data_IF_221252717967
#
_entry.id   IF_221252717967
#
_cell.length_a   1.000
_cell.length_b   1.000
_cell.length_c   1.000
_cell.angle_alpha   90.00
_cell.angle_beta   90.00
_cell.angle_gamma   90.00
#
_symmetry.space_group_name_H-M   'P 1'
#
loop_
_entity.id
_entity.type
_entity.pdbx_description
1 polymer ?
#
# COMPACT_ATOMS: atom_id res chain seq x y z
N UNK A 1 36.28 55.61 -3.78
CA UNK A 1 34.36 55.71 -3.46
C UNK A 1 34.24 53.19 -4.12
N UNK A 2 34.17 52.62 -2.79
CA UNK A 2 34.03 51.49 -2.58
C UNK A 2 32.46 51.02 -3.12
N UNK A 3 32.22 50.54 -4.36
CA UNK A 3 31.12 49.90 -4.96
C UNK A 3 30.56 48.49 -3.46
N UNK A 4 29.88 49.13 -2.68
CA UNK A 4 29.45 47.34 -2.41
C UNK A 4 28.09 46.75 -3.42
N UNK A 5 28.81 46.03 -3.80
CA UNK A 5 27.88 44.34 -4.60
C UNK A 5 26.96 43.99 -3.19
N UNK A 6 26.18 44.26 -3.43
CA UNK A 6 25.07 43.11 -2.56
C UNK A 6 24.42 42.21 -3.59
N UNK A 7 25.00 40.92 -3.40
CA UNK A 7 24.50 40.32 -3.26
C UNK A 7 22.76 39.82 -3.08
N UNK A 8 22.00 39.77 -3.43
CA UNK A 8 20.71 38.74 -3.30
C UNK A 8 20.87 37.43 -3.34
N UNK A 9 21.30 37.01 -1.80
CA UNK A 9 20.91 35.03 -1.76
C UNK A 9 19.66 34.86 -2.16
N UNK A 10 19.83 34.22 -2.79
CA UNK A 10 18.17 33.74 -3.71
C UNK A 10 18.12 33.09 -2.04
N UNK A 11 17.26 32.80 -1.26
CA UNK A 11 16.32 32.30 -0.36
C UNK A 11 15.72 31.27 -1.09
N UNK A 12 16.74 29.91 -0.75
CA UNK A 12 15.98 28.29 -1.32
C UNK A 12 14.87 28.18 -0.78
N UNK A 13 13.83 28.66 -1.47
CA UNK A 13 12.53 27.98 -1.19
C UNK A 13 12.70 26.53 -0.78
N UNK A 14 12.22 26.52 0.09
CA UNK A 14 12.23 25.37 0.95
C UNK A 14 10.93 24.42 0.33
N UNK A 15 11.20 23.34 -0.04
CA UNK A 15 10.59 22.19 -0.42
C UNK A 15 9.09 22.11 -0.02
N UNK A 16 7.87 22.28 -0.30
CA UNK A 16 6.46 21.88 0.37
C UNK A 16 6.78 20.38 1.10
N UNK A 17 6.22 20.17 2.08
CA UNK A 17 6.26 18.84 2.76
C UNK A 17 5.01 18.30 2.43
N UNK A 18 4.45 17.15 1.89
CA UNK A 18 3.22 16.63 1.46
C UNK A 18 2.06 16.56 2.54
N UNK A 19 3.08 15.92 3.94
CA UNK A 19 2.17 16.06 4.77
C UNK A 19 1.13 17.30 5.78
N UNK A 20 1.96 18.34 5.16
CA UNK A 20 1.17 19.80 5.58
C UNK A 20 0.28 19.88 4.50
N UNK A 21 0.70 19.42 3.16
CA UNK A 21 -0.40 20.05 1.70
C UNK A 21 -1.47 19.56 1.87
N UNK A 22 -1.25 17.97 2.59
CA UNK A 22 -2.55 17.49 2.76
C UNK A 22 -3.60 17.42 4.25
N UNK A 23 -2.68 18.40 5.14
CA UNK A 23 -3.23 18.58 6.25
C UNK A 23 -4.77 18.63 6.33
N UNK A 24 -5.79 18.15 7.63
CA UNK A 24 -6.89 17.95 7.45
C UNK A 24 -8.08 17.23 5.97
N UNK A 25 -7.30 16.84 5.47
CA UNK A 25 -7.75 15.80 4.29
C UNK A 25 -7.93 14.49 4.75
N UNK A 26 -6.67 14.06 4.36
CA UNK A 26 -6.06 12.22 4.58
C UNK A 26 -4.55 12.77 5.08
N UNK A 27 -4.23 11.48 5.33
CA UNK A 27 -3.10 11.15 5.51
C UNK A 27 -2.26 10.97 4.03
N UNK A 28 -1.01 11.17 4.53
CA UNK A 28 0.12 10.90 3.22
C UNK A 28 1.48 9.77 3.93
N UNK A 29 1.38 8.81 2.80
CA UNK A 29 1.96 7.95 3.77
C UNK A 29 3.01 7.43 2.35
N UNK A 30 3.94 6.50 3.24
CA UNK A 30 4.71 6.02 2.17
C UNK A 30 4.94 3.97 2.90
N UNK A 31 5.33 3.35 2.07
CA UNK A 31 6.06 2.22 2.12
C UNK A 31 7.40 1.98 2.20
N UNK A 32 8.31 1.95 3.48
CA UNK A 32 9.29 2.22 3.61
C UNK A 32 9.74 0.18 3.75
N UNK A 33 11.23 0.17 3.40
CA UNK A 33 11.99 -0.77 4.04
C UNK A 33 12.80 -1.45 4.93
N UNK A 34 13.65 -2.19 4.94
CA UNK A 34 14.57 -2.26 5.86
C UNK A 34 15.36 -1.36 6.12
N UNK A 35 16.18 -1.04 5.22
CA UNK A 35 17.37 -0.18 5.09
C UNK A 35 17.00 1.46 5.53
N UNK A 36 15.68 1.63 4.95
CA UNK A 36 15.07 3.12 5.57
C UNK A 36 14.85 3.17 7.06
N UNK A 37 14.12 2.60 7.98
CA UNK A 37 14.22 2.45 8.98
C UNK A 37 15.35 1.69 10.25
N UNK A 38 15.88 1.31 9.42
CA UNK A 38 16.97 0.84 10.06
C UNK A 38 18.02 1.62 10.64
N UNK A 39 17.74 2.91 9.48
CA UNK A 39 19.04 3.56 9.38
C UNK A 39 20.20 3.91 8.39
N UNK A 40 20.33 2.51 7.51
CA UNK A 40 20.95 2.18 6.47
C UNK A 40 21.42 3.30 5.63
N UNK A 41 19.98 3.71 5.07
CA UNK A 41 19.44 4.69 3.58
C UNK A 41 19.30 6.07 4.62
N UNK A 42 19.99 6.54 5.09
CA UNK A 42 19.77 7.69 5.69
C UNK A 42 19.16 9.03 4.27
N UNK A 43 19.25 8.80 4.01
CA UNK A 43 18.81 9.79 2.68
C UNK A 43 17.20 9.49 2.41
N UNK A 44 16.97 8.20 2.11
CA UNK A 44 15.36 7.74 2.10
C UNK A 44 14.85 7.99 3.32
N UNK A 45 15.44 7.90 4.59
CA UNK A 45 14.65 7.97 6.04
C UNK A 45 14.52 9.47 6.15
N UNK A 46 15.42 10.24 6.06
CA UNK A 46 14.90 11.64 6.18
C UNK A 46 14.01 12.13 5.23
N UNK A 47 13.85 11.82 3.81
CA UNK A 47 12.59 11.92 3.02
C UNK A 47 11.54 11.79 3.51
N UNK A 48 11.39 10.63 3.80
CA UNK A 48 10.42 9.89 5.00
C UNK A 48 9.89 11.14 5.65
N UNK A 49 10.94 11.13 6.73
CA UNK A 49 10.39 12.06 7.92
C UNK A 49 9.92 13.63 7.28
N UNK A 50 10.56 14.09 6.20
CA UNK A 50 10.45 15.38 5.81
C UNK A 50 8.66 15.64 5.30
N UNK A 51 8.55 14.28 4.66
CA UNK A 51 7.40 14.50 2.82
C UNK A 51 5.58 13.65 3.89
N UNK A 52 6.26 12.53 4.31
CA UNK A 52 5.20 11.54 5.15
C UNK A 52 4.65 11.69 6.11
N UNK A 53 3.17 11.49 6.74
CA UNK A 53 2.94 11.46 8.13
C UNK A 53 2.16 9.92 8.44
N UNK A 54 2.40 9.19 7.25
CA UNK A 54 1.95 7.83 7.50
C UNK A 54 3.16 6.62 7.01
N UNK A 55 3.21 5.38 7.84
CA UNK A 55 3.80 4.73 7.33
C UNK A 55 3.08 3.09 6.69
N UNK A 56 3.78 2.60 5.81
CA UNK A 56 3.35 0.84 5.71
C UNK A 56 4.59 0.16 5.49
N UNK A 57 5.02 -1.09 6.17
CA UNK A 57 6.14 -1.50 5.64
C UNK A 57 5.64 -2.60 4.62
N UNK A 58 6.88 -2.22 4.09
CA UNK A 58 6.97 -3.03 2.28
C UNK A 58 6.63 -4.66 2.34
N UNK A 59 7.02 -5.50 3.54
CA UNK A 59 7.11 -6.50 3.62
C UNK A 59 7.15 -7.24 5.58
N UNK A 60 8.17 -6.27 6.07
CA UNK A 60 8.97 -7.19 7.40
C UNK A 60 7.52 -7.39 8.27
N UNK A 61 6.15 -7.06 7.94
CA UNK A 61 5.08 -7.66 9.04
C UNK A 61 3.80 -8.74 7.95
N UNK A 62 5.09 -9.17 6.58
CA UNK A 62 4.36 -10.32 6.33
C UNK A 62 4.74 -11.77 6.77
N UNK A 63 3.65 -12.54 6.69
CA UNK A 63 3.48 -13.68 7.41
C UNK A 63 5.37 -14.51 7.48
N UNK A 64 5.65 -14.63 6.29
CA UNK A 64 6.75 -15.54 5.34
C UNK A 64 7.71 -14.53 6.20
N UNK A 65 8.43 -13.20 6.53
CA UNK A 65 8.81 -12.99 7.60
C UNK A 65 9.18 -13.06 8.85
N UNK A 66 7.75 -12.25 9.66
CA UNK A 66 7.45 -12.90 10.95
C UNK A 66 7.40 -13.92 11.35
N UNK A 67 6.89 -14.68 11.11
CA UNK A 67 6.69 -16.20 11.20
C UNK A 67 7.30 -17.22 10.70
N UNK A 68 7.99 -17.28 9.77
CA UNK A 68 8.82 -18.33 9.14
C UNK A 68 8.55 -19.56 9.55
N UNK A 69 8.85 -20.04 10.51
CA UNK A 69 8.57 -21.32 10.82
C UNK A 69 7.72 -22.07 12.45
N UNK A 70 6.77 -22.66 12.45
CA UNK A 70 6.51 -22.86 13.90
C UNK A 70 7.02 -22.84 14.88
N UNK A 71 5.96 -21.80 15.77
CA UNK A 71 6.66 -20.94 16.88
C UNK A 71 7.86 -20.14 17.01
N UNK A 72 8.19 -19.84 15.63
CA UNK A 72 9.58 -19.02 15.88
C UNK A 72 9.12 -17.85 14.94
N UNK A 73 8.78 -16.61 15.84
CA UNK A 73 8.64 -15.20 14.91
C UNK A 73 10.41 -14.31 15.07
N UNK A 74 10.05 -13.20 14.43
CA UNK A 74 11.39 -12.79 14.06
C UNK A 74 11.02 -11.49 13.91
N UNK A 75 10.96 -10.55 15.03
CA UNK A 75 10.40 -9.74 15.17
C UNK A 75 11.20 -7.85 15.00
N UNK A 76 12.98 -8.92 14.87
CA UNK A 76 13.66 -7.89 15.05
C UNK A 76 13.46 -6.03 14.17
N UNK A 77 13.20 -6.62 12.99
CA UNK A 77 12.57 -5.72 11.58
C UNK A 77 11.09 -5.10 12.02
N UNK A 78 10.45 -5.79 12.54
CA UNK A 78 9.35 -4.98 12.53
C UNK A 78 9.08 -4.27 13.65
N UNK A 79 9.78 -4.69 14.80
CA UNK A 79 10.54 -3.66 15.94
C UNK A 79 10.93 -2.32 15.41
N UNK A 80 11.42 -2.59 14.86
CA UNK A 80 12.75 -1.16 14.12
C UNK A 80 11.57 -0.32 13.25
N UNK A 81 10.84 -1.01 12.70
CA UNK A 81 9.76 -0.41 11.85
C UNK A 81 8.80 0.56 12.53
N UNK A 82 8.15 -0.48 14.03
CA UNK A 82 7.71 0.23 14.67
C UNK A 82 7.61 1.64 15.41
N UNK A 83 9.39 1.17 16.12
CA UNK A 83 10.28 2.41 16.53
C UNK A 83 10.55 3.31 15.74
N UNK A 84 10.48 3.14 14.76
CA UNK A 84 11.12 4.25 13.92
C UNK A 84 9.86 5.50 13.55
N UNK A 85 8.37 4.41 13.20
CA UNK A 85 7.04 5.26 13.32
C UNK A 85 6.52 6.00 14.77
N UNK A 86 6.50 5.53 15.84
CA UNK A 86 6.99 5.98 17.02
C UNK A 86 7.88 7.66 17.09
N UNK A 87 8.84 6.97 17.20
CA UNK A 87 10.16 8.18 17.23
C UNK A 87 9.37 9.49 16.33
N UNK A 88 9.06 9.40 15.50
CA UNK A 88 8.53 9.83 14.09
C UNK A 88 7.32 10.90 14.38
N UNK A 89 6.76 10.41 15.23
CA UNK A 89 5.23 11.01 15.23
C UNK A 89 4.19 10.48 14.42
N UNK A 90 4.50 9.04 13.43
CA UNK A 90 3.71 8.80 12.11
C UNK A 90 2.68 7.88 12.75
N UNK A 91 1.67 8.26 11.98
CA UNK A 91 0.34 6.81 11.80
C UNK A 91 1.17 5.58 11.42
N UNK A 92 1.38 4.51 12.08
CA UNK A 92 1.81 3.12 11.88
C UNK A 92 0.90 2.08 11.12
N UNK A 93 1.10 1.37 10.01
CA UNK A 93 -0.05 0.54 9.40
C UNK A 93 0.60 -0.82 9.43
N UNK A 94 -0.31 -1.98 9.70
CA UNK A 94 0.33 -3.15 9.81
C UNK A 94 -0.22 -3.55 8.31
N UNK A 95 0.94 -4.04 7.64
CA UNK A 95 0.64 -5.04 6.36
C UNK A 95 1.55 -6.43 6.65
N UNK A 96 1.01 -7.22 6.19
CA UNK A 96 -0.89 -7.96 6.34
C UNK A 96 -1.00 -8.84 6.80
N UNK A 97 -2.26 -9.45 7.60
CA UNK A 97 -2.27 -10.87 8.49
C UNK A 97 -3.02 -11.47 7.30
N UNK A 98 -3.54 -11.33 6.99
CA UNK A 98 -4.08 -13.12 5.93
C UNK A 98 -3.59 -12.80 4.50
N UNK A 99 -3.22 -13.42 3.74
CA UNK A 99 -3.01 -13.06 2.15
C UNK A 99 -2.53 -14.73 2.35
N UNK A 100 -2.49 -14.97 0.89
CA UNK A 100 -1.85 -16.18 0.49
C UNK A 100 -0.81 -16.15 -0.81
N UNK A 101 -0.40 -15.14 -0.92
CA UNK A 101 1.39 -15.15 -0.91
C UNK A 101 2.14 -14.54 -0.06
N UNK A 102 3.39 -15.04 -0.04
CA UNK A 102 4.45 -14.51 1.52
C UNK A 102 3.99 -15.11 2.44
N UNK A 103 3.18 -16.16 2.55
CA UNK A 103 3.06 -17.01 3.11
C UNK A 103 3.64 -18.40 3.74
N UNK A 104 3.99 -18.81 4.98
CA UNK A 104 4.70 -19.98 4.75
C UNK A 104 4.74 -21.31 4.59
N UNK A 105 4.54 -21.98 3.59
CA UNK A 105 3.97 -23.95 3.50
C UNK A 105 3.50 -24.26 4.38
N UNK A 106 3.94 -24.29 5.67
CA UNK A 106 3.93 -24.67 7.20
C UNK A 106 2.56 -24.47 7.55
N UNK A 107 2.21 -23.36 6.61
CA UNK A 107 0.79 -22.96 7.83
C UNK A 107 -0.50 -23.38 6.96
N UNK A 108 0.13 -24.27 5.46
CA UNK A 108 -1.66 -24.94 4.80
C UNK A 108 -0.90 -26.49 4.93
N UNK A 109 0.35 -26.73 5.37
CA UNK A 109 0.98 -28.09 5.30
C UNK A 109 1.19 -28.87 6.90
N UNK A 110 0.93 -30.35 6.69
CA UNK A 110 1.67 -30.82 7.82
C UNK A 110 2.96 -31.51 7.73
N UNK A 111 3.53 -31.85 8.52
CA UNK A 111 4.71 -32.30 8.47
C UNK A 111 5.02 -33.31 7.05
N UNK A 112 4.20 -34.16 6.52
CA UNK A 112 4.01 -34.83 5.50
C UNK A 112 3.72 -33.93 3.40
N UNK A 113 3.55 -32.78 4.21
CA UNK A 113 3.18 -31.80 2.68
C UNK A 113 1.85 -31.99 2.73
N UNK A 114 0.73 -32.17 3.56
CA UNK A 114 -0.77 -32.84 2.99
C UNK A 114 -1.31 -31.40 3.53
N UNK A 115 -2.16 -31.24 2.92
CA UNK A 115 -3.21 -29.80 3.99
C UNK A 115 -3.51 -30.38 5.13
N UNK A 116 -3.26 -29.32 5.83
CA UNK A 116 -3.91 -29.11 7.22
C UNK A 116 -5.44 -29.26 7.81
N UNK A 117 -5.96 -30.22 8.15
CA UNK A 117 -7.22 -29.47 8.56
C UNK A 117 -8.12 -28.57 8.93
N UNK A 118 -9.32 -28.28 9.39
CA UNK A 118 -10.15 -26.75 8.85
C UNK A 118 -9.10 -26.00 10.63
N UNK A 119 -9.61 -26.81 11.69
CA UNK A 119 -9.54 -26.42 12.95
C UNK A 119 -8.06 -25.89 13.44
N UNK A 120 -6.70 -26.60 12.53
CA UNK A 120 -5.38 -26.73 12.72
C UNK A 120 -5.51 -25.53 12.12
N UNK A 121 -5.87 -25.05 10.87
CA UNK A 121 -5.53 -23.64 10.11
C UNK A 121 -6.35 -22.79 10.62
N UNK A 122 -7.48 -22.91 11.18
CA UNK A 122 -7.89 -21.72 12.28
C UNK A 122 -7.48 -21.74 13.48
N UNK A 123 -6.77 -22.44 14.17
CA UNK A 123 -5.60 -22.02 15.12
C UNK A 123 -4.24 -21.53 15.42
N UNK A 124 -3.99 -22.16 13.91
CA UNK A 124 -2.76 -21.12 13.35
C UNK A 124 -3.00 -19.65 12.80
N UNK A 125 -3.90 -19.16 12.26
CA UNK A 125 -4.17 -17.93 12.11
C UNK A 125 -4.65 -17.48 13.05
N UNK A 126 -5.55 -18.14 14.07
CA UNK A 126 -5.53 -17.17 15.43
C UNK A 126 -4.33 -16.58 16.64
N UNK A 127 -3.35 -18.26 16.67
CA UNK A 127 -2.40 -17.51 16.90
C UNK A 127 -1.78 -16.15 16.79
N UNK A 128 -1.13 -16.65 15.47
CA UNK A 128 -0.51 -15.41 14.53
C UNK A 128 -0.98 -14.11 15.09
N UNK A 129 -2.19 -14.11 14.65
CA UNK A 129 -2.74 -12.83 14.31
C UNK A 129 -2.97 -12.43 15.75
N UNK A 130 -3.48 -12.96 17.25
CA UNK A 130 -2.62 -12.79 18.72
C UNK A 130 -1.54 -12.21 18.74
N UNK A 131 -0.63 -12.76 18.03
CA UNK A 131 0.64 -12.80 18.90
C UNK A 131 1.59 -11.50 18.04
N UNK A 132 0.99 -10.98 16.88
CA UNK A 132 1.34 -9.96 15.99
C UNK A 132 0.69 -8.87 16.16
N UNK A 133 -0.44 -9.29 16.39
CA UNK A 133 -1.47 -7.76 16.49
C UNK A 133 -1.10 -7.53 18.24
N UNK A 134 -1.39 -8.37 19.28
CA UNK A 134 -1.30 -8.08 20.48
C UNK A 134 0.56 -7.79 20.80
N UNK A 135 1.14 -7.99 20.02
CA UNK A 135 2.48 -7.16 19.88
C UNK A 135 2.86 -5.78 20.08
N UNK A 136 1.91 -4.79 19.01
CA UNK A 136 1.45 -4.04 19.14
C UNK A 136 0.63 -3.23 18.89
N UNK A 137 0.07 -3.49 19.81
CA UNK A 137 -1.53 -3.04 20.25
C UNK A 137 -1.49 -1.92 20.56
N UNK A 138 -2.20 -0.77 20.19
CA UNK A 138 -2.11 0.53 20.31
C UNK A 138 -1.07 1.34 19.75
N UNK A 139 0.06 0.54 19.22
CA UNK A 139 1.06 1.48 18.63
C UNK A 139 0.75 1.44 16.92
N UNK A 140 0.38 0.11 16.13
CA UNK A 140 -0.34 0.11 14.72
C UNK A 140 -1.46 0.26 14.98
N UNK A 141 -1.83 1.31 14.19
CA UNK A 141 -3.75 2.11 14.30
C UNK A 141 -4.26 1.40 13.30
N UNK A 142 -4.02 0.75 12.36
CA UNK A 142 -4.62 -0.07 11.67
C UNK A 142 -4.19 -1.23 10.70
N UNK A 143 -4.92 -2.03 10.59
CA UNK A 143 -4.02 -3.37 9.58
C UNK A 143 -5.01 -3.76 8.89
N UNK A 144 -3.88 -4.01 7.45
CA UNK A 144 -4.47 -5.07 6.48
C UNK A 144 -4.96 -6.40 6.93
N UNK A 145 -6.06 -6.73 7.27
CA UNK A 145 -6.53 -7.81 7.94
C UNK A 145 -6.74 -8.64 6.86
N UNK A 146 -7.04 -8.83 5.40
CA UNK A 146 -7.00 -10.16 4.66
C UNK A 146 -7.10 -8.97 3.45
N UNK A 147 -5.83 -9.36 2.38
CA UNK A 147 -5.36 -8.86 0.98
C UNK A 147 -5.72 -9.40 0.30
N UNK A 148 -6.23 -9.14 -0.83
CA UNK A 148 -6.56 -10.18 -2.16
C UNK A 148 -7.43 -11.21 -2.21
N UNK A 149 -8.39 -11.16 -1.47
CA UNK A 149 -9.19 -12.38 -1.45
C UNK A 149 -10.15 -12.39 -2.69
N UNK A 150 -10.03 -11.68 -3.75
CA UNK A 150 -11.01 -11.70 -5.18
C UNK A 150 -10.31 -11.76 -6.39
N UNK A 151 -10.47 -12.62 -7.29
CA UNK A 151 -10.42 -12.01 -8.61
C UNK A 151 -11.07 -11.13 -9.33
N UNK A 152 -10.04 -11.35 -10.57
CA UNK A 152 -10.69 -10.16 -11.47
C UNK A 152 -12.51 -9.83 -11.40
N UNK A 153 -12.99 -11.39 -11.87
CA UNK A 153 -14.45 -10.94 -12.03
C UNK A 153 -15.25 -10.84 -10.77
N UNK A 154 -14.32 -10.68 -9.40
CA UNK A 154 -14.97 -10.50 -8.31
C UNK A 154 -15.59 -11.67 -7.17
N UNK A 155 -15.22 -12.83 -7.79
CA UNK A 155 -15.35 -13.74 -7.05
C UNK A 155 -14.03 -14.25 -6.28
N UNK A 156 -14.79 -15.02 -5.33
CA UNK A 156 -13.86 -15.53 -4.22
C UNK A 156 -12.56 -16.26 -4.86
N UNK A 157 -11.47 -15.85 -4.34
CA UNK A 157 -9.98 -16.76 -5.04
C UNK A 157 -9.71 -17.90 -4.60
N UNK A 158 -9.49 -18.85 -5.00
CA UNK A 158 -9.65 -20.43 -4.50
C UNK A 158 -8.19 -20.26 -4.19
N UNK A 159 -7.62 -19.86 -2.68
CA UNK A 159 -6.60 -19.69 -1.58
C UNK A 159 -6.84 -21.09 -1.23
N UNK A 160 -5.61 -21.46 -0.22
CA UNK A 160 -5.45 -22.50 0.83
C UNK A 160 -6.35 -21.88 1.54
N UNK A 161 -6.49 -20.84 1.95
CA UNK A 161 -7.44 -20.13 3.01
C UNK A 161 -8.90 -20.64 3.01
N UNK A 162 -9.30 -20.25 1.62
CA UNK A 162 -10.75 -20.54 0.96
C UNK A 162 -10.94 -21.95 1.10
N UNK A 163 -10.34 -23.23 0.72
CA UNK A 163 -10.25 -24.10 0.23
C UNK A 163 -10.33 -25.08 1.63
N UNK A 164 -9.65 -24.59 2.88
CA UNK A 164 -9.72 -25.61 3.87
C UNK A 164 -10.45 -25.21 4.87
N UNK A 165 -10.73 -23.49 5.19
CA UNK A 165 -11.51 -23.24 6.19
C UNK A 165 -13.00 -22.81 5.76
N UNK A 166 -13.51 -22.44 4.23
CA UNK A 166 -14.34 -21.78 3.52
C UNK A 166 -14.11 -20.52 3.70
N UNK A 167 -15.50 -19.40 3.10
CA UNK A 167 -15.24 -18.37 3.64
C UNK A 167 -15.36 -17.57 4.70
N UNK A 168 -15.88 -18.23 5.84
CA UNK A 168 -15.73 -17.98 7.18
C UNK A 168 -14.33 -17.32 7.49
N UNK A 169 -13.01 -17.82 6.78
CA UNK A 169 -12.08 -17.75 7.09
C UNK A 169 -12.14 -15.94 7.10
N UNK A 170 -13.17 -15.19 6.52
CA UNK A 170 -12.90 -13.48 6.14
C UNK A 170 -13.27 -13.37 7.60
N UNK A 171 -14.29 -13.50 8.15
CA UNK A 171 -14.95 -13.25 9.54
C UNK A 171 -14.01 -13.53 10.79
N UNK A 172 -13.47 -15.02 10.65
CA UNK A 172 -12.74 -14.90 11.30
C UNK A 172 -11.26 -14.18 12.14
N UNK A 173 -10.51 -14.37 10.52
CA UNK A 173 -9.17 -13.15 10.71
C UNK A 173 -9.80 -11.64 11.37
N UNK A 174 -11.25 -10.91 11.01
CA UNK A 174 -11.27 -10.02 11.17
C UNK A 174 -11.50 -10.00 13.20
N UNK A 175 -12.15 -10.79 13.27
CA UNK A 175 -12.91 -11.44 15.29
C UNK A 175 -11.10 -11.45 15.94
N UNK A 176 -10.13 -12.44 15.15
CA UNK A 176 -9.03 -12.54 15.61
C UNK A 176 -8.61 -11.13 15.78
N UNK A 177 -8.49 -10.32 14.87
CA UNK A 177 -7.42 -8.97 15.12
C UNK A 177 -8.23 -7.70 16.02
N UNK A 178 -9.69 -8.16 16.10
CA UNK A 178 -10.12 -6.95 16.85
C UNK A 178 -9.98 -7.79 18.36
N UNK A 179 -9.68 -8.91 18.01
CA UNK A 179 -9.67 -9.74 19.81
C UNK A 179 -8.22 -8.80 20.60
N UNK A 180 -7.75 -9.25 19.67
CA UNK A 180 -5.70 -8.44 19.83
C UNK A 180 -6.17 -7.10 20.20
N UNK A 181 -6.45 -6.32 19.38
CA UNK A 181 -6.43 -5.43 19.54
C UNK A 181 -7.63 -4.36 19.01
N UNK A 182 -9.04 -4.09 19.73
CA UNK A 182 -9.93 -3.52 20.10
C UNK A 182 -10.16 -2.16 19.57
N UNK A 183 -9.25 -1.73 19.53
CA UNK A 183 -8.85 -0.30 18.94
C UNK A 183 -8.53 -0.10 17.73
N UNK A 184 -7.78 -0.94 17.54
CA UNK A 184 -7.00 -1.15 15.73
C UNK A 184 -7.87 -0.98 14.69
N UNK A 185 -7.80 0.11 14.01
CA UNK A 185 -8.68 0.05 12.71
C UNK A 185 -8.55 -1.03 11.35
N UNK A 186 -9.40 -1.78 11.22
CA UNK A 186 -9.30 -3.04 10.48
C UNK A 186 -9.70 -2.52 9.18
N UNK A 187 -8.62 -3.11 7.94
CA UNK A 187 -9.06 -3.02 6.46
C UNK A 187 -9.36 -3.83 5.64
N UNK A 188 -9.88 -4.49 4.67
CA UNK A 188 -9.74 -4.57 3.74
C UNK A 188 -8.83 -4.25 2.59
N UNK A 189 -7.65 -5.32 1.96
CA UNK A 189 -7.34 -4.35 0.67
C UNK A 189 -6.64 -5.32 -0.54
N UNK A 190 -7.00 -4.44 -1.60
CA UNK A 190 -7.19 -5.06 -2.81
C UNK A 190 -6.78 -4.30 -4.14
N UNK A 191 -6.36 -4.84 -4.86
CA UNK A 191 -6.21 -4.38 -6.69
C UNK A 191 -6.78 -4.35 -7.29
N UNK A 192 -6.89 -2.98 -8.39
CA UNK A 192 -7.82 -3.21 -8.86
C UNK A 192 -9.14 -3.11 -9.06
N UNK A 193 -9.79 -2.77 -7.59
CA UNK A 193 -10.91 -2.44 -7.42
C UNK A 193 -11.79 -1.27 -8.42
N UNK A 194 -10.99 -0.47 -9.01
CA UNK A 194 -11.32 0.87 -10.20
C UNK A 194 -11.95 -0.38 -11.20
N UNK A 195 -12.31 -1.59 -11.23
CA UNK A 195 -12.70 -2.60 -12.80
C UNK A 195 -13.67 -3.39 -11.90
N UNK A 196 -15.23 -2.65 -12.38
CA UNK A 196 -16.42 -2.63 -11.73
C UNK A 196 -16.67 -4.17 -11.31
N UNK A 197 -16.39 -5.30 -11.71
CA UNK A 197 -17.16 -6.66 -11.66
C UNK A 197 -16.28 -7.01 -10.30
N UNK A 198 -14.80 -6.53 -9.60
CA UNK A 198 -13.97 -6.87 -8.81
C UNK A 198 -14.61 -6.20 -7.75
N UNK A 199 -14.86 -4.35 -8.01
CA UNK A 199 -15.46 -3.72 -7.17
C UNK A 199 -17.30 -4.58 -6.13
N UNK A 200 -17.87 -5.03 -7.47
CA UNK A 200 -18.85 -5.20 -6.75
C UNK A 200 -19.10 -6.90 -6.15
N UNK A 201 -17.58 -7.46 -6.27
CA UNK A 201 -17.13 -8.63 -5.19
C UNK A 201 -16.59 -8.17 -4.09
N UNK A 202 -16.00 -6.97 -3.75
CA UNK A 202 -15.73 -6.16 -2.79
C UNK A 202 -16.45 -5.67 -2.12
N UNK A 203 -17.86 -5.37 -2.34
CA UNK A 203 -18.97 -4.86 -1.88
C UNK A 203 -19.54 -6.02 -0.96
N UNK A 204 -19.87 -6.96 -2.23
CA UNK A 204 -20.55 -8.21 -1.09
C UNK A 204 -19.58 -8.09 -0.23
N UNK A 205 -18.46 -8.86 -0.12
CA UNK A 205 -17.66 -8.65 0.95
C UNK A 205 -17.51 -8.26 2.30
N UNK A 206 -17.42 -6.86 1.74
CA UNK A 206 -17.72 -6.03 3.22
C UNK A 206 -18.95 -5.94 3.49
N UNK A 207 -19.88 -6.37 2.92
CA UNK A 207 -21.67 -6.35 3.48
C UNK A 207 -21.68 -7.28 4.38
N UNK A 208 -21.03 -9.04 3.50
CA UNK A 208 -21.02 -10.06 4.40
C UNK A 208 -20.26 -9.58 6.14
N UNK A 209 -18.96 -8.87 5.86
CA UNK A 209 -18.56 -8.97 7.15
C UNK A 209 -19.44 -7.86 8.32
N UNK A 210 -20.24 -7.04 7.72
CA UNK A 210 -20.58 -6.10 8.10
C UNK A 210 -21.66 -7.00 8.88
N UNK A 211 -22.28 -7.74 7.77
CA UNK A 211 -23.71 -8.56 8.50
C UNK A 211 -23.50 -9.65 9.53
N UNK A 212 -21.89 -10.29 9.63
CA UNK A 212 -21.51 -10.48 10.94
C UNK A 212 -20.88 -9.77 12.11
N UNK A 213 -21.31 -8.87 11.88
CA UNK A 213 -20.80 -8.12 13.12
C UNK A 213 -19.59 -7.22 13.17
N UNK A 214 -18.57 -7.26 12.25
CA UNK A 214 -17.15 -6.98 11.52
C UNK A 214 -17.55 -5.53 11.32
N UNK A 215 -16.95 -4.52 12.02
CA UNK A 215 -16.43 -3.28 11.81
C UNK A 215 -15.01 -3.25 11.04
N UNK A 216 -15.51 -3.08 9.66
CA UNK A 216 -14.54 -2.59 8.83
C UNK A 216 -14.14 -0.89 8.95
N UNK A 217 -13.29 -0.59 9.01
CA UNK A 217 -13.33 0.85 8.84
C UNK A 217 -12.46 1.19 7.79
N UNK A 218 -12.04 0.86 6.94
CA UNK A 218 -11.76 1.05 5.25
C UNK A 218 -11.65 -0.18 4.60
N UNK A 219 -11.72 0.29 3.87
CA UNK A 219 -11.53 -0.58 2.22
C UNK A 219 -10.09 -0.22 1.56
N UNK A 220 -9.27 -0.69 1.45
CA UNK A 220 -7.83 -0.41 0.69
C UNK A 220 -8.01 -0.80 -1.30
N UNK A 221 -7.90 0.22 -1.63
CA UNK A 221 -7.59 0.17 -3.03
C UNK A 221 -5.94 0.16 -3.47
N UNK A 222 -5.14 -0.96 -3.89
CA UNK A 222 -3.87 -0.57 -3.85
C UNK A 222 -3.27 0.57 -4.65
N UNK A 223 -3.98 0.83 -5.46
CA UNK A 223 -3.82 1.79 -6.46
C UNK A 223 -2.20 1.51 -7.46
N UNK A 224 -1.75 0.59 -7.91
CA UNK A 224 -1.10 -0.02 -8.95
C UNK A 224 -1.58 0.41 -10.00
N UNK A 225 -1.58 1.27 -10.46
CA UNK A 225 -2.20 1.99 -11.69
C UNK A 225 -0.87 2.00 -13.13
N UNK A 226 -1.73 2.27 -14.25
CA UNK A 226 -0.73 2.38 -15.36
C UNK A 226 -1.35 4.18 -15.82
N UNK A 227 -0.48 4.41 -16.87
CA UNK A 227 -0.40 5.74 -17.46
C UNK A 227 -2.12 6.02 -17.86
N UNK A 228 -2.50 4.95 -18.60
CA UNK A 228 -3.84 5.30 -18.95
C UNK A 228 -5.12 4.56 -18.27
N UNK A 229 -4.76 3.43 -16.94
CA UNK A 229 -5.76 3.00 -16.41
C UNK A 229 -5.63 3.00 -14.74
N UNK A 230 -6.58 2.94 -13.81
CA UNK A 230 -7.70 3.31 -14.23
C UNK A 230 -8.33 5.22 -14.75
N UNK A 231 -9.05 5.11 -15.60
CA UNK A 231 -9.48 6.57 -15.99
C UNK A 231 -9.62 7.34 -14.09
N UNK A 232 -9.37 8.65 -14.21
CA UNK A 232 -9.88 9.31 -12.93
C UNK A 232 -11.47 9.34 -12.62
N UNK A 233 -12.19 9.44 -13.68
CA UNK A 233 -13.76 8.82 -13.49
C UNK A 233 -14.36 7.54 -12.89
N UNK A 234 -13.42 6.54 -12.88
CA UNK A 234 -13.15 5.27 -12.68
C UNK A 234 -12.85 4.98 -11.14
N UNK A 235 -11.75 6.21 -10.51
CA UNK A 235 -11.48 6.29 -9.19
C UNK A 235 -12.11 6.72 -8.70
N UNK A 236 -13.05 7.64 -8.77
CA UNK A 236 -14.19 8.53 -8.09
C UNK A 236 -15.19 7.36 -8.09
N UNK A 237 -15.68 7.08 -9.17
CA UNK A 237 -17.40 5.74 -8.45
C UNK A 237 -16.47 5.19 -8.09
N UNK A 238 -15.21 4.03 -7.95
CA UNK A 238 -14.73 3.70 -6.79
C UNK A 238 -15.12 3.90 -5.07
N UNK A 239 -14.84 5.40 -5.49
CA UNK A 239 -14.83 6.30 -4.01
C UNK A 239 -15.95 6.07 -3.54
N UNK A 240 -16.66 6.50 -4.41
CA UNK A 240 -18.52 7.02 -4.28
C UNK A 240 -19.05 5.35 -3.90
N UNK A 241 -19.03 4.55 -4.39
CA UNK A 241 -19.35 3.25 -4.03
C UNK A 241 -18.91 2.31 -2.60
N UNK A 242 -17.88 2.30 -2.14
CA UNK A 242 -17.32 2.02 -0.86
C UNK A 242 -17.43 3.36 0.37
N UNK A 243 -17.87 4.13 -0.29
CA UNK A 243 -18.03 5.38 1.21
C UNK A 243 -19.83 5.28 1.34
N UNK A 244 -20.57 4.67 0.53
CA UNK A 244 -22.25 4.34 0.39
C UNK A 244 -22.33 2.97 1.04
N UNK A 245 -21.05 2.46 1.91
CA UNK A 245 -21.34 1.41 2.69
C UNK A 245 -20.57 1.42 4.45
N UNK A 246 -20.38 3.01 4.46
CA UNK A 246 -20.27 3.40 5.69
C UNK A 246 -18.81 3.39 5.98
N UNK A 247 -17.65 2.95 5.19
CA UNK A 247 -16.30 2.98 5.43
C UNK A 247 -15.60 4.29 4.89
N UNK A 248 -14.45 4.36 5.08
CA UNK A 248 -13.52 5.06 4.48
C UNK A 248 -12.81 4.39 3.13
N UNK A 249 -12.31 4.87 2.05
CA UNK A 249 -11.26 4.57 1.13
C UNK A 249 -9.64 4.90 1.29
N UNK A 250 -8.85 4.00 1.45
CA UNK A 250 -7.25 3.98 1.21
C UNK A 250 -7.09 3.88 -0.08
N UNK A 251 -5.85 4.49 -0.34
CA UNK A 251 -5.29 4.37 -1.86
C UNK A 251 -3.40 3.97 -0.88
N UNK A 252 -3.64 2.65 -0.71
CA UNK A 252 -2.70 1.84 -0.06
C UNK A 252 -1.38 1.74 -0.62
N UNK A 253 -1.26 1.34 -1.49
CA UNK A 253 0.05 1.27 -2.44
C UNK A 253 0.50 1.96 -3.86
N UNK A 254 0.36 3.54 -3.76
CA UNK A 254 0.09 4.09 -5.05
C UNK A 254 1.58 3.86 -5.61
N UNK A 255 1.34 3.83 -7.04
CA UNK A 255 2.07 4.13 -8.16
C UNK A 255 1.77 3.73 -9.40
N UNK A 256 2.57 4.47 -10.71
CA UNK A 256 2.08 4.75 -11.69
C UNK A 256 3.54 3.88 -12.64
N UNK A 257 3.00 2.38 -12.77
CA UNK A 257 4.17 1.92 -13.91
C UNK A 257 3.86 2.75 -15.23
N UNK A 258 4.85 3.45 -15.54
CA UNK A 258 5.77 4.37 -16.88
C UNK A 258 5.64 3.34 -18.13
N UNK A 259 6.12 2.10 -17.92
CA UNK A 259 6.31 1.29 -18.86
C UNK A 259 5.28 0.57 -19.64
N UNK A 260 5.32 0.60 -21.10
CA UNK A 260 3.93 0.55 -21.64
C UNK A 260 3.61 -0.80 -21.68
N UNK A 261 2.18 -1.67 -21.83
CA UNK A 261 1.98 -2.37 -21.23
C UNK A 261 1.90 -3.07 -22.56
N UNK A 262 2.70 -4.21 -22.30
CA UNK A 262 2.17 -5.60 -23.92
C UNK A 262 1.15 -6.16 -23.19
N UNK A 263 0.26 -5.85 -23.96
CA UNK A 263 -1.45 -6.70 -24.06
C UNK A 263 -2.20 -6.92 -23.80
N UNK A 264 -1.64 -7.98 -22.34
CA UNK A 264 -2.79 -8.83 -21.39
C UNK A 264 -2.59 -8.52 -20.30
N UNK A 265 -1.79 -7.69 -19.03
CA UNK A 265 -1.85 -7.84 -18.06
C UNK A 265 -2.68 -6.12 -16.92
N UNK A 266 -3.12 -5.56 -16.85
CA UNK A 266 -3.44 -4.52 -16.22
C UNK A 266 -4.04 -4.52 -14.90
N UNK A 267 -3.52 -5.49 -14.30
CA UNK A 267 -3.56 -5.91 -12.74
C UNK A 267 -2.29 -5.87 -12.45
N UNK A 268 -2.42 -5.58 -10.72
CA UNK A 268 -1.04 -5.97 -10.08
C UNK A 268 -0.59 -7.61 -9.80
N UNK A 269 -1.35 -8.53 -9.96
CA UNK A 269 -1.49 -9.81 -9.84
C UNK A 269 0.12 -10.57 -9.94
N UNK A 270 0.71 -10.55 -9.02
CA UNK A 270 1.80 -11.47 -9.09
C UNK A 270 1.84 -12.87 -9.67
N UNK A 271 0.97 -13.22 -9.37
CA UNK A 271 0.78 -14.88 -9.97
C UNK A 271 0.53 -14.94 -11.52
N UNK A 272 0.94 -13.71 -12.84
CA UNK A 272 0.42 -13.74 -13.75
C UNK A 272 2.01 -13.02 -14.15
N UNK A 273 2.15 -14.08 -14.78
CA UNK A 273 3.90 -13.62 -15.32
C UNK A 273 3.80 -12.93 -16.84
N UNK A 274 2.93 -11.93 -16.64
CA UNK A 274 2.98 -11.01 -17.69
C UNK A 274 4.66 -9.86 -17.98
N UNK A 275 4.97 -9.89 -16.61
CA UNK A 275 6.35 -8.91 -16.58
C UNK A 275 7.33 -9.79 -17.31
N UNK A 276 7.42 -10.81 -17.76
CA UNK A 276 8.10 -11.77 -18.73
C UNK A 276 8.19 -10.89 -19.92
N UNK A 277 6.99 -10.43 -20.70
CA UNK A 277 7.00 -10.12 -22.30
C UNK A 277 7.88 -9.01 -22.28
N UNK A 278 8.56 -7.89 -21.67
CA UNK A 278 9.00 -7.02 -21.93
C UNK A 278 10.61 -7.02 -22.17
N UNK A 279 11.11 -7.13 -23.76
CA UNK A 279 11.83 -7.71 -24.02
C UNK A 279 13.13 -6.96 -24.49
N UNK A 280 12.80 -5.45 -23.96
CA UNK A 280 13.57 -4.34 -23.77
C UNK A 280 13.67 -3.60 -22.83
N UNK A 281 14.60 -2.56 -22.02
CA UNK A 281 14.37 -2.01 -21.16
C UNK A 281 13.89 -0.46 -21.84
N UNK A 282 12.61 -0.30 -22.14
CA UNK A 282 12.13 1.33 -22.74
C UNK A 282 12.91 2.46 -22.28
N UNK A 283 13.14 2.53 -20.87
CA UNK A 283 13.42 3.73 -20.41
C UNK A 283 15.17 3.50 -19.90
N UNK A 284 15.79 2.68 -19.79
CA UNK A 284 17.37 2.42 -19.23
C UNK A 284 18.39 2.90 -19.27
N UNK A 285 17.84 4.78 -19.98
CA UNK A 285 18.80 5.34 -20.19
C UNK A 285 18.17 6.81 -19.62
N UNK A 286 16.75 6.85 -18.84
CA UNK A 286 15.96 7.73 -18.13
C UNK A 286 14.61 7.57 -18.76
N UNK A 287 14.04 8.64 -17.95
CA UNK A 287 12.66 8.73 -18.59
C UNK A 287 12.45 10.16 -19.64
N UNK A 288 12.34 9.98 -20.65
CA UNK A 288 11.61 11.02 -21.31
C UNK A 288 11.34 12.41 -20.87
N UNK A 289 11.50 13.46 -20.63
CA UNK A 289 10.61 14.61 -20.23
C UNK A 289 9.26 14.68 -21.26
N UNK A 290 8.44 14.19 -22.03
CA UNK A 290 7.50 13.79 -22.50
C UNK A 290 6.41 13.06 -21.85
N UNK A 291 7.01 11.90 -21.26
CA UNK A 291 6.70 10.89 -20.34
C UNK A 291 6.56 11.21 -18.89
N UNK A 292 7.72 11.88 -18.34
CA UNK A 292 7.73 12.79 -17.12
C UNK A 292 6.14 13.89 -16.93
N UNK A 293 6.16 14.33 -18.01
CA UNK A 293 4.91 15.72 -18.11
C UNK A 293 3.44 14.66 -18.45
N UNK A 294 3.53 13.71 -18.98
CA UNK A 294 2.55 12.65 -18.65
C UNK A 294 2.20 12.07 -17.35
N UNK A 295 3.05 11.71 -16.88
CA UNK A 295 3.11 11.04 -14.98
C UNK A 295 3.18 12.11 -14.56
N UNK A 296 3.26 13.25 -14.32
CA UNK A 296 2.36 14.42 -13.81
C UNK A 296 1.32 14.92 -13.72
N UNK A 297 0.87 14.91 -15.66
CA UNK A 297 -1.00 14.81 -15.36
C UNK A 297 -1.49 14.01 -14.83
N UNK A 298 -1.21 12.79 -15.36
CA UNK A 298 -1.41 11.36 -14.19
C UNK A 298 -1.87 12.12 -13.08
N UNK A 299 -0.59 11.74 -12.53
CA UNK A 299 -0.94 12.17 -10.62
C UNK A 299 -1.79 13.12 -10.47
N UNK A 300 -1.52 14.40 -10.91
CA UNK A 300 -2.50 15.76 -10.76
C UNK A 300 -4.04 15.02 -11.03
N UNK A 301 -4.08 14.57 -11.91
CA UNK A 301 -5.78 14.11 -12.37
C UNK A 301 -6.18 12.99 -11.38
N UNK A 302 -5.15 11.98 -10.34
CA UNK A 302 -5.61 11.15 -9.31
C UNK A 302 -5.61 12.08 -8.01
N UNK A 303 -4.97 13.07 -8.04
CA UNK A 303 -5.19 13.60 -6.39
C UNK A 303 -6.07 14.70 -6.74
N UNK A 304 -6.05 15.22 -7.79
CA UNK A 304 -8.08 16.08 -7.95
C UNK A 304 -8.81 15.26 -7.63
N UNK A 305 -8.51 14.15 -7.69
CA UNK A 305 -10.15 12.73 -6.99
C UNK A 305 -9.96 12.92 -6.11
N UNK A 306 -9.05 12.45 -5.59
CA UNK A 306 -8.53 12.26 -3.96
C UNK A 306 -8.94 13.11 -3.16
N UNK A 307 -8.71 14.94 -3.50
CA UNK A 307 -8.90 15.92 -3.09
C UNK A 307 -10.77 16.50 -3.04
N UNK A 308 -11.35 15.56 -3.85
CA UNK A 308 -12.85 16.19 -3.92
C UNK A 308 -13.06 15.08 -3.13
N UNK A 309 -12.90 14.05 -2.54
CA UNK A 309 -13.31 13.13 -2.13
C UNK A 309 -12.66 13.23 -0.69
N UNK A 310 -12.22 14.17 0.10
CA UNK A 310 -11.54 14.35 1.33
C UNK A 310 -12.39 13.94 2.82
N UNK A 311 -13.36 14.09 2.42
CA UNK A 311 -14.44 13.33 3.37
C UNK A 311 -14.39 11.53 3.43
N UNK A 312 -14.24 11.20 2.22
CA UNK A 312 -14.49 10.41 2.34
C UNK A 312 -12.81 9.00 2.08
N UNK A 313 -11.69 9.69 1.76
CA UNK A 313 -10.42 8.93 1.36
C UNK A 313 -9.78 9.49 2.78
N UNK A 314 -9.14 7.86 3.44
CA UNK A 314 -8.53 8.41 4.83
C UNK A 314 -7.10 8.80 4.65
N UNK A 315 -6.45 8.24 3.39
CA UNK A 315 -4.80 7.56 3.33
C UNK A 315 -4.49 7.71 1.86
N UNK A 316 -3.36 7.95 1.71
CA UNK A 316 -3.06 7.84 0.58
C UNK A 316 -1.32 7.70 0.89
N UNK A 317 -1.06 6.49 0.25
CA UNK A 317 0.10 5.78 0.39
C UNK A 317 1.06 5.55 -0.67
N UNK A 318 2.04 6.02 -0.82
CA UNK A 318 2.83 5.79 -2.31
C UNK A 318 3.59 4.24 -1.81
N UNK A 319 3.60 3.81 -2.82
CA UNK A 319 4.67 1.84 -2.31
C UNK A 319 5.99 2.34 -2.72
N UNK A 320 6.75 3.32 -2.21
CA UNK A 320 8.10 2.93 -1.95
C UNK A 320 8.69 4.69 -1.88
N UNK A 321 9.45 4.86 -1.44
CA UNK A 321 10.00 6.51 -0.89
C UNK A 321 10.18 7.33 -2.26
N UNK A 322 11.26 6.42 -3.30
CA UNK A 322 12.19 6.78 -4.73
C UNK A 322 11.73 5.76 -5.54
N UNK A 323 12.03 6.00 -6.64
CA UNK A 323 11.97 5.53 -8.22
C UNK A 323 13.04 4.43 -8.01
N UNK A 324 14.04 4.47 -6.48
CA UNK A 324 14.72 3.12 -6.77
C UNK A 324 14.49 2.08 -5.85
N UNK A 325 13.15 2.46 -5.30
CA UNK A 325 12.70 1.33 -3.88
C UNK A 325 11.90 0.62 -4.67
N UNK A 326 11.11 1.19 -5.60
CA UNK A 326 9.82 0.35 -6.16
C UNK A 326 10.35 -1.25 -6.77
N UNK A 327 9.55 -1.46 -6.44
CA UNK A 327 9.40 -3.51 -6.86
C UNK A 327 8.99 -3.43 -8.11
N UNK A 328 8.47 -2.51 -9.09
CA UNK A 328 8.55 -2.62 -10.48
C UNK A 328 10.19 -2.53 -10.85
N UNK A 329 11.12 -2.23 -10.60
CA UNK A 329 12.69 -2.61 -10.96
C UNK A 329 13.22 -3.88 -10.59
N UNK A 330 12.22 -4.77 -11.49
CA UNK A 330 12.23 -5.99 -11.36
C UNK A 330 12.92 -6.87 -12.29
N UNK A 331 14.19 -7.98 -12.08
CA UNK A 331 14.85 -8.38 -13.24
C UNK A 331 15.47 -7.23 -14.42
N UNK A 332 16.25 -6.44 -13.55
CA UNK A 332 16.83 -5.96 -14.71
C UNK A 332 15.68 -4.55 -15.01
N UNK A 333 14.35 -4.60 -15.15
CA UNK A 333 13.54 -3.50 -15.75
C UNK A 333 13.65 -2.48 -15.19
N UNK A 334 13.91 -1.12 -15.68
CA UNK A 334 13.68 0.19 -14.83
C UNK A 334 12.44 0.85 -14.86
N UNK A 335 12.06 1.54 -13.79
CA UNK A 335 11.03 1.92 -14.02
C UNK A 335 11.03 3.44 -13.15
N UNK A 336 10.02 4.55 -13.39
CA UNK A 336 9.78 5.79 -12.42
C UNK A 336 8.82 5.92 -11.95
N UNK A 337 7.97 5.38 -11.15
CA UNK A 337 6.57 5.03 -10.88
C UNK A 337 6.48 6.36 -10.27
N UNK A 338 7.43 6.83 -8.79
CA UNK A 338 7.28 7.51 -7.68
C UNK A 338 7.44 8.87 -7.76
N UNK A 339 7.26 9.42 -6.61
CA UNK A 339 7.31 11.30 -7.14
C UNK A 339 8.70 11.63 -7.11
N UNK A 340 9.48 11.03 -6.22
CA UNK A 340 10.56 11.22 -6.37
C UNK A 340 12.03 10.62 -7.16
N UNK A 341 13.29 10.64 -7.63
CA UNK A 341 13.84 10.25 -8.33
C UNK A 341 14.63 9.03 -7.87
N UNK A 342 15.83 8.48 -8.13
CA UNK A 342 16.38 7.42 -7.42
C UNK A 342 17.70 8.54 -6.16
N UNK A 343 17.37 9.43 -6.58
CA UNK A 343 18.91 10.23 -6.08
C UNK A 343 17.50 10.93 -4.71
N UNK A 344 16.26 10.66 -4.55
CA UNK A 344 15.74 11.34 -3.78
C UNK A 344 15.35 12.70 -4.00
N UNK A 345 15.61 13.42 -5.14
CA UNK A 345 15.45 14.73 -6.22
C UNK A 345 13.34 14.69 -6.40
N UNK A 346 13.06 15.76 -6.06
CA UNK A 346 11.43 15.72 -6.55
C UNK A 346 11.61 15.49 -8.33
N UNK A 347 10.53 14.98 -8.76
CA UNK A 347 9.93 14.99 -9.94
C UNK A 347 9.10 16.15 -10.51
N UNK A 348 8.49 16.37 -12.01
CA UNK A 348 7.40 17.13 -12.07
C UNK A 348 6.53 16.63 -11.46
N UNK A 349 5.74 15.17 -11.14
CA UNK A 349 5.20 14.64 -10.73
C UNK A 349 4.70 15.16 -9.13
N UNK A 350 5.97 15.33 -8.00
CA UNK A 350 5.81 15.74 -6.93
C UNK A 350 5.11 17.39 -7.55
N UNK A 351 5.79 18.45 -8.36
CA UNK A 351 4.68 19.17 -8.18
C UNK A 351 3.57 19.61 -8.54
N UNK A 352 3.35 18.32 -9.09
CA UNK A 352 1.63 18.24 -9.49
C UNK A 352 0.92 17.98 -8.74
N UNK A 353 1.25 17.08 -7.89
CA UNK A 353 0.62 16.68 -6.64
C UNK A 353 0.71 17.54 -5.73
N UNK A 354 1.21 18.41 -5.29
CA UNK A 354 1.36 19.83 -4.65
C UNK A 354 0.27 20.42 -4.87
N UNK A 355 0.53 20.81 -6.07
CA UNK A 355 -0.43 22.02 -6.99
C UNK A 355 -1.72 21.16 -7.08
N UNK A 356 -2.54 19.98 -7.13
CA UNK A 356 -3.56 19.32 -6.52
C UNK A 356 -3.80 19.56 -5.29
N UNK A 357 -3.20 19.32 -4.30
CA UNK A 357 -3.09 19.71 -2.93
C UNK A 357 -3.74 20.75 -2.73
N UNK A 358 -3.55 22.21 -3.25
CA UNK A 358 -3.44 23.61 -3.09
C UNK A 358 -5.10 24.08 -3.75
N UNK A 359 -5.32 23.49 -4.18
CA UNK A 359 -6.65 23.16 -5.07
C UNK A 359 -7.29 23.85 -3.58
N UNK A 360 -8.58 24.70 -3.64
CA UNK A 360 -9.94 24.01 -2.85
C UNK A 360 -10.98 24.10 -3.11
#
# INVERSE_FOLDING_TARGET
MALLVLSAGEEAVSQPALKNVYSGRFLIGAAVNSRQFSGEDKRGAALVMAQFNSITPENNLKWQLIHPQPGKYDFDAADRYVEFGEKNGMVIIGHTLVWHNQTPRWVFEDSTGKPVDRETLLKRMHDHILTVVGRYKGKIKGWDVVNEALNEDGSLRETPWLKIIGEEYLVKAYQFAHEADPDAQLYYNDYSLENAPKREGAIRLIKNLQSAGVHVAAVGTQGHYKMDWPRPDQVDSTIDAFSKLGVKVNITELDIDVVPATQVNRGADLSVNSYHMVKEDVYANGLPDSVQTELANRYEGLFTVFVKHAGEVGRVTFWGVTDGDSWLNWRGRVNYPLLFDRNGKPKPAFDAVVKAGRTR
#
